data_IF_768999720026
#
_entry.id   IF_768999720026
#
_cell.length_a   1.000
_cell.length_b   1.000
_cell.length_c   1.000
_cell.angle_alpha   90.00
_cell.angle_beta   90.00
_cell.angle_gamma   90.00
#
_symmetry.space_group_name_H-M   'P 1'
#
loop_
_entity.id
_entity.type
_entity.pdbx_description
1 polymer ?
#
# COMPACT_ATOMS: atom_id res chain seq x y z
N UNK A 1 -5.36 20.64 -26.66
CA UNK A 1 -6.49 19.93 -27.70
C UNK A 1 -7.88 19.07 -27.15
N UNK A 2 -8.75 19.14 -27.97
CA UNK A 2 -9.68 17.71 -27.07
C UNK A 2 -9.96 17.53 -28.19
N UNK A 3 -10.52 16.08 -27.83
CA UNK A 3 -10.62 15.04 -28.76
C UNK A 3 -11.93 14.14 -28.26
N UNK A 4 -12.21 13.49 -29.06
CA UNK A 4 -13.48 12.07 -28.71
C UNK A 4 -12.66 11.15 -28.49
N UNK A 5 -12.82 9.83 -27.69
CA UNK A 5 -12.29 8.59 -27.55
C UNK A 5 -13.18 7.61 -26.98
N UNK A 6 -13.58 6.71 -27.62
CA UNK A 6 -13.89 5.23 -27.03
C UNK A 6 -12.39 4.87 -26.16
N UNK A 7 -13.17 4.55 -25.36
CA UNK A 7 -12.41 3.77 -24.02
C UNK A 7 -12.12 2.67 -23.43
N UNK A 8 -11.19 1.71 -24.00
CA UNK A 8 -11.06 0.30 -24.32
C UNK A 8 -10.73 -0.55 -23.45
N UNK A 9 -10.05 -0.50 -22.40
CA UNK A 9 -9.24 -1.11 -21.37
C UNK A 9 -8.80 0.05 -19.86
N UNK A 10 -8.91 -0.70 -18.99
CA UNK A 10 -8.13 -0.14 -17.94
C UNK A 10 -6.18 -0.12 -18.21
N UNK A 11 -5.81 0.53 -17.55
CA UNK A 11 -4.24 0.84 -17.31
C UNK A 11 -3.73 1.26 -16.17
N UNK A 12 -2.73 1.51 -16.10
CA UNK A 12 -1.76 1.88 -14.56
C UNK A 12 -1.82 3.21 -14.42
N UNK A 13 -1.61 3.38 -12.86
CA UNK A 13 -2.13 4.60 -12.44
C UNK A 13 -2.94 5.12 -12.52
N UNK A 14 -4.29 4.65 -12.13
CA UNK A 14 -5.38 4.92 -12.25
C UNK A 14 -5.92 5.81 -13.38
N UNK A 15 -5.52 5.10 -14.98
CA UNK A 15 -5.80 5.65 -16.15
C UNK A 15 -6.26 4.49 -16.86
N UNK A 16 -7.28 5.07 -18.20
CA UNK A 16 -7.62 4.00 -19.12
C UNK A 16 -6.89 4.52 -20.28
N UNK A 17 -7.09 3.56 -21.31
CA UNK A 17 -6.91 3.35 -22.82
C UNK A 17 -8.06 3.56 -23.63
N UNK A 18 -7.62 4.70 -24.78
CA UNK A 18 -8.08 4.75 -25.92
C UNK A 18 -7.06 4.76 -27.48
N UNK A 19 -7.55 5.08 -28.21
CA UNK A 19 -6.92 5.18 -29.25
C UNK A 19 -7.40 6.98 -29.71
N UNK A 20 -6.48 7.49 -31.16
CA UNK A 20 -6.54 8.01 -31.62
C UNK A 20 -5.67 7.82 -32.95
N UNK A 21 -6.28 7.43 -33.99
CA UNK A 21 -5.44 7.55 -35.32
C UNK A 21 -4.66 6.45 -35.11
N UNK A 22 -4.67 4.99 -34.54
CA UNK A 22 -3.82 4.11 -34.33
C UNK A 22 -2.47 4.52 -32.94
N UNK A 23 -2.93 5.68 -32.23
CA UNK A 23 -1.66 6.25 -31.34
C UNK A 23 -2.54 5.93 -30.07
N UNK A 24 -1.80 5.18 -29.30
CA UNK A 24 -2.39 5.28 -27.76
C UNK A 24 -2.31 6.00 -27.45
N UNK A 25 -3.53 6.72 -26.19
CA UNK A 25 -3.75 7.86 -25.30
C UNK A 25 -3.94 7.25 -24.08
N UNK A 26 -3.74 7.54 -22.99
CA UNK A 26 -3.61 7.29 -21.51
C UNK A 26 -4.48 8.47 -20.89
N UNK A 27 -6.01 8.09 -20.73
CA UNK A 27 -7.05 8.91 -19.99
C UNK A 27 -7.46 8.64 -18.67
N UNK A 28 -7.01 9.56 -18.06
CA UNK A 28 -7.64 9.80 -16.41
C UNK A 28 -8.69 10.39 -16.27
N UNK A 29 -9.49 9.46 -15.39
CA UNK A 29 -11.08 10.16 -15.05
C UNK A 29 -12.33 9.50 -16.40
N UNK A 30 -11.49 8.37 -16.56
CA UNK A 30 -12.14 7.47 -17.87
C UNK A 30 -12.40 5.76 -17.63
N UNK A 31 -13.70 5.17 -17.97
CA UNK A 31 -14.13 3.89 -17.80
C UNK A 31 -13.86 3.33 -19.05
N UNK A 32 -13.45 1.72 -19.25
CA UNK A 32 -13.69 1.13 -20.05
C UNK A 32 -15.08 1.02 -20.52
N UNK A 33 -15.19 1.24 -22.20
CA UNK A 33 -16.57 1.11 -22.63
C UNK A 33 -17.32 2.90 -22.70
N UNK A 34 -16.58 3.46 -22.29
CA UNK A 34 -17.21 5.16 -22.42
C UNK A 34 -16.47 5.71 -23.69
N UNK A 35 -17.60 6.82 -24.09
CA UNK A 35 -17.41 7.93 -24.88
C UNK A 35 -17.24 8.65 -24.47
N UNK A 36 -15.84 9.55 -24.44
CA UNK A 36 -15.48 10.57 -23.49
C UNK A 36 -14.80 11.57 -24.61
N UNK A 37 -15.02 12.98 -24.55
CA UNK A 37 -14.35 14.29 -24.50
C UNK A 37 -13.31 14.22 -23.76
N UNK A 38 -12.02 14.51 -23.99
CA UNK A 38 -10.85 14.15 -23.55
C UNK A 38 -9.93 15.85 -23.97
N UNK A 39 -9.67 16.04 -22.98
CA UNK A 39 -8.25 17.28 -23.08
C UNK A 39 -6.88 16.94 -23.09
N UNK A 40 -6.18 16.75 -24.38
CA UNK A 40 -4.73 16.42 -24.30
C UNK A 40 -3.97 17.07 -23.49
N UNK A 41 -3.09 16.41 -23.00
CA UNK A 41 -1.58 16.88 -21.92
C UNK A 41 -1.06 17.97 -22.75
N UNK A 42 -0.23 19.14 -22.88
CA UNK A 42 0.70 19.38 -23.58
C UNK A 42 1.97 19.69 -22.79
N UNK A 43 3.07 19.94 -23.89
CA UNK A 43 3.15 19.36 -24.76
C UNK A 43 3.05 18.17 -25.50
N UNK A 44 2.59 18.21 -26.41
CA UNK A 44 2.84 16.77 -26.93
C UNK A 44 2.58 16.57 -28.55
N UNK A 45 3.69 15.71 -29.18
CA UNK A 45 3.46 15.53 -30.48
C UNK A 45 3.14 14.60 -31.49
N UNK A 46 3.42 14.49 -32.92
CA UNK A 46 2.70 13.23 -33.49
C UNK A 46 4.03 11.87 -33.30
N UNK A 47 5.23 12.68 -32.89
CA UNK A 47 6.66 11.55 -33.11
C UNK A 47 6.17 10.45 -31.82
N UNK A 48 5.62 11.09 -30.87
CA UNK A 48 5.33 10.61 -29.44
C UNK A 48 4.77 9.18 -29.37
N UNK A 49 5.44 8.34 -28.63
CA UNK A 49 4.85 6.94 -28.82
C UNK A 49 3.29 6.64 -28.40
N UNK A 50 3.09 7.35 -27.14
CA UNK A 50 2.03 7.75 -26.71
C UNK A 50 1.13 9.13 -26.18
N UNK A 51 0.06 9.57 -25.81
CA UNK A 51 -0.51 10.99 -25.68
C UNK A 51 -1.23 10.67 -24.38
N UNK A 52 -1.17 11.35 -23.37
CA UNK A 52 -1.92 11.64 -21.76
C UNK A 52 -3.13 12.62 -22.20
N UNK A 53 -4.05 12.93 -21.07
CA UNK A 53 -5.18 13.59 -21.04
C UNK A 53 -5.59 13.08 -19.99
N UNK A 54 -6.68 13.77 -20.06
CA UNK A 54 -7.81 13.89 -18.91
C UNK A 54 -9.49 14.23 -19.47
N UNK A 55 -10.01 13.37 -18.89
CA UNK A 55 -11.52 13.29 -19.22
C UNK A 55 -12.19 15.09 -18.89
N UNK A 56 -12.81 15.87 -19.97
CA UNK A 56 -13.46 17.20 -20.15
C UNK A 56 -14.89 16.71 -19.53
N UNK A 57 -15.58 15.43 -20.80
CA UNK A 57 -17.49 15.43 -20.37
C UNK A 57 -17.15 13.71 -21.16
N UNK A 58 -18.32 13.40 -20.09
CA UNK A 58 -18.55 11.89 -20.64
C UNK A 58 -20.10 11.87 -21.25
N UNK A 59 -19.64 11.31 -22.58
CA UNK A 59 -20.64 11.50 -23.93
C UNK A 59 -21.54 10.25 -23.69
N UNK A 60 -21.05 8.88 -23.41
CA UNK A 60 -21.79 7.74 -22.84
C UNK A 60 -21.00 7.27 -21.50
N UNK A 61 -21.55 6.30 -20.60
CA UNK A 61 -21.40 6.44 -19.41
C UNK A 61 -20.87 4.87 -19.77
N UNK A 62 -20.40 4.62 -18.28
CA UNK A 62 -20.61 3.19 -17.79
C UNK A 62 -21.35 3.15 -16.88
N UNK A 63 -21.56 1.71 -16.37
CA UNK A 63 -22.07 1.62 -15.47
C UNK A 63 -21.73 1.78 -14.04
N UNK A 64 -20.01 1.98 -14.15
CA UNK A 64 -19.37 1.67 -12.47
C UNK A 64 -18.83 2.94 -12.66
N UNK A 65 -19.98 4.05 -13.60
CA UNK A 65 -19.25 5.53 -13.44
C UNK A 65 -20.48 6.30 -11.64
N UNK A 66 -19.64 6.85 -11.23
CA UNK A 66 -20.32 7.49 -10.05
C UNK A 66 -19.88 9.06 -9.86
N UNK A 67 -20.37 10.30 -9.53
CA UNK A 67 -20.23 11.42 -9.50
C UNK A 67 -19.13 11.81 -7.90
N UNK A 68 -18.03 12.33 -8.00
CA UNK A 68 -16.74 12.15 -7.42
C UNK A 68 -17.50 12.22 -5.89
N UNK A 69 -17.59 11.38 -4.49
CA UNK A 69 -17.85 11.76 -3.39
C UNK A 69 -16.61 13.09 -3.13
N UNK A 70 -15.74 13.39 -3.54
CA UNK A 70 -14.88 14.15 -3.37
C UNK A 70 -14.50 14.69 -4.33
N UNK A 71 -15.15 16.25 -4.55
CA UNK A 71 -14.90 16.97 -6.06
C UNK A 71 -13.87 17.48 -5.95
N UNK A 72 -13.03 17.82 -4.89
CA UNK A 72 -11.46 18.64 -4.62
C UNK A 72 -10.61 17.47 -5.77
N UNK A 73 -11.01 16.03 -5.68
CA UNK A 73 -10.08 15.36 -6.56
C UNK A 73 -10.64 14.49 -7.69
N UNK A 74 -11.75 15.28 -7.95
CA UNK A 74 -12.68 14.83 -9.57
C UNK A 74 -11.30 15.46 -10.40
N UNK A 75 -11.72 15.63 -11.68
CA UNK A 75 -11.73 16.10 -13.22
C UNK A 75 -10.88 17.42 -13.22
N UNK A 76 -10.19 18.21 -13.46
CA UNK A 76 -9.53 19.91 -13.25
C UNK A 76 -11.05 20.34 -14.18
N UNK A 77 -11.28 19.94 -15.13
CA UNK A 77 -12.68 20.34 -16.00
C UNK A 77 -13.74 20.61 -15.14
N UNK A 78 -13.59 20.15 -14.22
CA UNK A 78 -14.93 19.88 -13.30
C UNK A 78 -14.56 20.78 -11.95
N UNK A 79 -13.66 21.22 -11.39
CA UNK A 79 -12.65 22.21 -10.54
C UNK A 79 -12.28 21.04 -9.71
N UNK A 80 -11.90 20.02 -10.19
CA UNK A 80 -11.16 19.37 -8.75
C UNK A 80 -9.37 19.51 -9.38
N UNK A 81 -9.17 18.07 -9.11
CA UNK A 81 -7.26 18.30 -9.68
C UNK A 81 -6.54 17.90 -8.51
N UNK A 82 -6.99 17.90 -7.51
CA UNK A 82 -5.97 17.62 -6.25
C UNK A 82 -5.94 16.31 -6.64
N UNK A 83 -4.68 15.88 -5.95
CA UNK A 83 -3.70 13.98 -6.32
C UNK A 83 -4.46 13.72 -5.02
N UNK A 84 -4.00 12.14 -5.13
CA UNK A 84 -4.22 11.28 -3.75
C UNK A 84 -6.01 10.87 -3.52
N UNK A 85 -6.96 10.84 -5.05
CA UNK A 85 -7.64 9.65 -4.83
C UNK A 85 -8.03 10.16 -6.06
N UNK A 86 -7.60 8.98 -6.95
CA UNK A 86 -7.77 9.05 -8.76
C UNK A 86 -9.17 8.07 -8.99
N UNK A 87 -9.52 7.28 -8.27
CA UNK A 87 -11.04 6.59 -8.88
C UNK A 87 -12.49 6.96 -8.36
N UNK A 88 -11.97 8.36 -7.84
CA UNK A 88 -13.45 9.36 -7.04
C UNK A 88 -14.29 8.89 -8.48
N UNK A 89 -14.17 8.38 -9.15
CA UNK A 89 -15.46 8.59 -10.04
C UNK A 89 -15.70 7.42 -10.71
N UNK A 90 -15.01 6.32 -9.81
CA UNK A 90 -15.38 5.20 -10.01
C UNK A 90 -16.56 4.75 -8.82
N UNK A 91 -17.81 3.61 -9.12
CA UNK A 91 -18.10 3.09 -7.95
C UNK A 91 -17.61 2.22 -7.13
N UNK A 92 -17.86 1.79 -5.90
CA UNK A 92 -16.90 0.91 -5.29
C UNK A 92 -16.68 -0.47 -5.78
N UNK A 93 -17.93 -0.87 -5.90
CA UNK A 93 -17.76 -2.69 -6.77
C UNK A 93 -16.89 -2.10 -7.95
N UNK A 94 -17.10 -1.30 -9.00
CA UNK A 94 -15.96 -0.95 -9.71
C UNK A 94 -14.48 -0.82 -9.54
N UNK A 95 -14.21 -0.08 -8.41
CA UNK A 95 -12.92 -0.14 -8.24
C UNK A 95 -12.01 -1.54 -7.32
N UNK A 96 -13.13 -2.31 -7.43
CA UNK A 96 -12.44 -3.35 -7.24
C UNK A 96 -11.89 -4.59 -8.59
N UNK A 97 -13.19 -4.22 -9.35
CA UNK A 97 -13.24 -4.48 -10.78
C UNK A 97 -11.11 -4.14 -11.79
N UNK A 98 -11.81 -3.09 -11.16
CA UNK A 98 -10.14 -2.45 -11.83
C UNK A 98 -9.04 -2.74 -11.24
N UNK A 99 -8.87 -2.88 -9.91
CA UNK A 99 -7.92 -3.66 -9.22
C UNK A 99 -7.37 -4.51 -9.49
N UNK A 100 -8.47 -5.76 -9.21
CA UNK A 100 -8.18 -7.37 -9.18
C UNK A 100 -7.58 -7.16 -11.19
N UNK A 101 -8.21 -6.29 -12.01
CA UNK A 101 -7.97 -6.64 -13.45
C UNK A 101 -7.07 -6.03 -13.51
N UNK A 102 -5.99 -4.96 -13.21
CA UNK A 102 -5.02 -4.40 -12.92
C UNK A 102 -3.71 -5.42 -12.73
N UNK A 103 -3.95 -6.26 -11.55
CA UNK A 103 -2.86 -7.20 -10.93
C UNK A 103 -2.85 -8.26 -12.06
N UNK A 104 -4.18 -8.63 -12.79
CA UNK A 104 -4.06 -10.17 -13.61
C UNK A 104 -3.11 -9.78 -14.39
N UNK A 105 -3.93 -8.26 -15.34
CA UNK A 105 -3.09 -7.98 -16.46
C UNK A 105 -1.33 -7.68 -16.28
N UNK A 106 -1.10 -7.38 -14.72
CA UNK A 106 0.61 -7.29 -14.96
C UNK A 106 0.99 -8.92 -14.68
N UNK A 107 0.31 -9.86 -13.63
CA UNK A 107 1.04 -10.98 -13.59
C UNK A 107 1.06 -11.52 -15.25
N UNK A 108 -0.53 -11.23 -16.14
CA UNK A 108 -0.46 -12.35 -17.30
C UNK A 108 1.20 -11.80 -17.87
N UNK A 109 1.17 -10.42 -18.34
CA UNK A 109 1.93 -9.76 -19.28
C UNK A 109 3.55 -9.36 -18.85
N UNK A 110 4.19 -9.57 -17.36
CA UNK A 110 5.03 -9.49 -16.64
C UNK A 110 5.48 -10.64 -16.42
N UNK A 111 4.43 -11.20 -15.53
CA UNK A 111 4.92 -12.27 -14.69
C UNK A 111 4.76 -13.94 -15.08
N UNK A 112 4.08 -13.41 -16.63
CA UNK A 112 4.23 -14.84 -17.35
C UNK A 112 3.79 -15.68 -16.68
N UNK A 113 2.50 -15.39 -16.02
CA UNK A 113 0.99 -16.00 -15.18
C UNK A 113 -0.02 -15.95 -15.54
N UNK A 114 -1.19 -16.74 -16.15
CA UNK A 114 -2.41 -16.39 -15.93
C UNK A 114 -3.27 -16.66 -14.96
N UNK A 115 -3.64 -16.05 -14.00
CA UNK A 115 -4.29 -15.90 -12.90
C UNK A 115 -5.68 -15.12 -12.79
N UNK A 116 -6.58 -15.38 -11.63
CA UNK A 116 -7.63 -14.86 -11.17
C UNK A 116 -6.65 -14.47 -10.10
N UNK A 117 -7.53 -12.85 -9.57
CA UNK A 117 -7.04 -12.48 -8.48
C UNK A 117 -8.09 -11.81 -7.79
N UNK A 118 -8.87 -12.84 -6.68
CA UNK A 118 -10.13 -12.53 -5.83
C UNK A 118 -9.89 -11.68 -5.06
N UNK A 119 -10.28 -10.29 -4.77
CA UNK A 119 -10.06 -9.23 -4.39
C UNK A 119 -11.02 -8.95 -2.89
N UNK A 120 -10.44 -8.48 -1.72
CA UNK A 120 -10.59 -8.30 -0.16
C UNK A 120 -11.48 -6.96 -0.08
N UNK A 121 -12.22 -6.29 -0.06
CA UNK A 121 -12.84 -5.32 0.78
C UNK A 121 -12.54 -5.57 1.91
N UNK A 122 -12.20 -4.01 2.87
CA UNK A 122 -12.06 -4.15 4.24
C UNK A 122 -13.37 -3.66 4.88
N UNK A 123 -13.64 -4.25 6.12
CA UNK A 123 -14.50 -3.90 6.99
C UNK A 123 -14.70 -2.35 6.96
N UNK A 124 -15.98 -2.13 6.90
CA UNK A 124 -17.01 -0.52 7.04
C UNK A 124 -16.80 0.28 5.95
N UNK A 125 -15.83 0.11 4.68
CA UNK A 125 -15.52 0.74 3.60
C UNK A 125 -16.43 1.04 2.97
N UNK A 126 -17.23 -0.38 2.76
CA UNK A 126 -18.86 0.01 2.01
C UNK A 126 -19.85 1.04 2.91
N UNK A 127 -19.71 1.07 4.09
CA UNK A 127 -20.90 1.92 5.02
C UNK A 127 -20.40 3.02 4.70
N UNK A 128 -19.26 3.20 4.68
CA UNK A 128 -18.22 4.70 4.90
C UNK A 128 -17.87 5.42 3.06
N UNK A 129 -18.73 4.81 2.44
CA UNK A 129 -18.45 4.70 0.95
C UNK A 129 -17.07 5.01 0.73
N UNK A 130 -16.15 4.49 1.49
CA UNK A 130 -14.46 4.16 0.95
C UNK A 130 -14.19 5.72 1.32
N UNK A 131 -14.26 6.00 2.22
CA UNK A 131 -13.94 7.05 2.92
C UNK A 131 -13.38 7.02 4.37
N UNK A 132 -12.93 7.91 5.21
CA UNK A 132 -12.50 7.51 6.62
C UNK A 132 -11.57 6.12 6.92
N UNK A 133 -11.22 6.05 6.03
CA UNK A 133 -10.23 4.98 6.08
C UNK A 133 -8.46 5.00 6.42
N UNK A 134 -8.32 6.17 6.31
CA UNK A 134 -6.75 6.46 6.14
C UNK A 134 -6.48 7.05 8.12
N UNK A 135 -5.30 6.22 8.80
CA UNK A 135 -4.93 6.56 9.80
C UNK A 135 -3.89 7.88 9.80
N UNK A 136 -3.10 7.99 8.29
CA UNK A 136 -2.20 9.20 8.44
C UNK A 136 -1.88 9.99 7.30
N UNK A 137 -1.72 11.16 7.31
CA UNK A 137 -2.04 12.32 6.00
C UNK A 137 -0.26 13.12 6.13
N UNK A 138 -0.44 13.28 5.19
CA UNK A 138 0.47 14.41 4.59
C UNK A 138 0.43 14.96 3.78
N UNK A 139 0.27 16.68 4.38
CA UNK A 139 0.17 17.94 3.52
C UNK A 139 1.19 18.89 3.75
N UNK A 140 1.09 20.30 2.58
CA UNK A 140 2.05 20.75 2.46
C UNK A 140 1.45 22.43 2.80
N UNK A 141 2.06 22.94 3.52
CA UNK A 141 1.52 24.51 3.66
C UNK A 141 1.92 25.13 2.47
N UNK A 142 0.62 26.06 1.77
CA UNK A 142 0.47 27.01 0.92
C UNK A 142 1.34 27.83 1.15
N UNK A 143 1.20 29.04 0.21
CA UNK A 143 1.71 30.50 0.23
C UNK A 143 1.61 31.19 1.39
N UNK A 144 0.55 30.89 1.65
CA UNK A 144 -0.77 31.43 3.19
C UNK A 144 -0.74 31.06 4.22
N UNK A 145 0.19 30.16 4.26
CA UNK A 145 -0.03 28.78 5.38
C UNK A 145 -0.69 28.07 5.68
N UNK A 146 -1.58 28.17 4.71
CA UNK A 146 -2.84 26.72 4.92
C UNK A 146 -2.44 25.29 4.74
N UNK A 147 -3.04 24.20 4.99
CA UNK A 147 -2.79 23.21 4.40
C UNK A 147 -3.18 22.49 3.05
N UNK A 148 -2.42 22.28 2.72
CA UNK A 148 -2.50 21.85 0.96
C UNK A 148 -2.42 20.81 0.39
N UNK A 149 -2.61 20.48 -0.64
CA UNK A 149 -2.37 18.99 -1.44
C UNK A 149 -1.87 19.78 -2.89
N UNK A 150 -1.49 18.99 -3.40
CA UNK A 150 -0.79 19.22 -5.00
C UNK A 150 -1.42 18.91 -5.78
N UNK A 151 -2.08 19.99 -6.79
CA UNK A 151 -2.77 20.03 -8.31
C UNK A 151 -1.82 18.62 -9.02
N UNK A 152 -2.60 17.91 -9.67
CA UNK A 152 -1.91 16.42 -10.11
C UNK A 152 -1.39 17.06 -11.16
N UNK A 153 -0.10 16.50 -11.55
CA UNK A 153 0.88 16.90 -12.77
C UNK A 153 1.76 18.57 -12.48
N UNK A 154 1.43 18.76 -11.54
CA UNK A 154 2.12 20.77 -11.01
C UNK A 154 2.34 20.20 -9.96
N UNK A 155 3.19 21.97 -9.63
CA UNK A 155 3.53 22.14 -8.66
C UNK A 155 2.76 23.17 -7.93
N UNK A 156 1.18 22.89 -8.32
CA UNK A 156 0.59 24.27 -8.09
C UNK A 156 -0.27 23.66 -6.43
N UNK A 157 -0.26 24.65 -5.17
CA UNK A 157 -0.98 24.07 -4.16
C UNK A 157 -2.19 24.48 -4.14
N UNK A 158 -3.16 23.63 -3.81
CA UNK A 158 -4.86 23.83 -3.60
C UNK A 158 -5.00 23.71 -2.25
N UNK A 159 -5.14 24.46 -1.41
CA UNK A 159 -5.79 24.82 0.39
C UNK A 159 -6.72 23.77 0.04
N UNK A 160 -6.89 22.50 1.45
CA UNK A 160 -8.12 22.05 1.63
C UNK A 160 -8.11 22.25 3.39
N UNK A 161 -9.32 22.46 3.63
CA UNK A 161 -10.03 22.87 4.83
C UNK A 161 -10.47 21.47 5.78
N UNK A 162 -10.73 20.17 4.78
CA UNK A 162 -10.95 18.90 5.07
C UNK A 162 -9.79 17.53 4.24
N UNK A 163 -10.16 16.50 4.73
CA UNK A 163 -9.23 14.97 4.28
C UNK A 163 -10.48 14.03 4.33
N UNK A 164 -11.29 13.75 3.22
CA UNK A 164 -12.44 13.20 3.36
C UNK A 164 -11.80 11.55 3.37
N UNK A 165 -10.95 11.18 3.19
CA UNK A 165 -10.52 9.90 3.00
C UNK A 165 -9.51 9.49 4.82
N UNK A 166 -9.59 10.84 5.48
CA UNK A 166 -8.93 10.47 7.19
C UNK A 166 -9.89 10.08 7.81
N UNK A 167 -9.11 9.24 8.69
CA UNK A 167 -10.30 8.47 9.67
C UNK A 167 -10.94 9.77 10.25
N UNK A 168 -12.18 9.32 11.24
CA UNK A 168 -13.00 10.05 12.08
C UNK A 168 -11.98 10.59 13.19
N UNK A 169 -11.23 9.80 13.90
CA UNK A 169 -10.44 9.74 14.98
C UNK A 169 -9.42 11.40 14.61
N UNK A 170 -8.77 10.99 12.93
CA UNK A 170 -7.64 11.95 12.21
C UNK A 170 -8.30 13.34 12.34
N UNK A 171 -9.62 13.90 12.09
CA UNK A 171 -10.48 14.74 11.65
C UNK A 171 -10.59 15.29 12.64
N UNK A 172 -11.37 14.56 14.04
CA UNK A 172 -11.07 14.86 15.49
C UNK A 172 -9.68 15.91 16.01
N UNK A 173 -8.75 15.15 15.77
CA UNK A 173 -7.38 15.61 16.17
C UNK A 173 -6.95 16.63 15.51
N UNK A 174 -7.05 16.63 13.91
CA UNK A 174 -6.61 17.93 13.03
C UNK A 174 -7.71 19.22 13.75
N UNK A 175 -8.58 19.04 13.75
CA UNK A 175 -9.93 20.33 14.28
C UNK A 175 -9.62 20.84 15.60
N UNK A 176 -8.94 19.58 16.49
CA UNK A 176 -8.55 20.18 18.12
C UNK A 176 -7.35 21.02 18.00
N UNK A 177 -6.59 20.12 17.16
CA UNK A 177 -5.01 21.11 17.37
C UNK A 177 -5.32 22.02 15.99
N UNK A 178 -6.07 22.40 15.60
CA UNK A 178 -6.35 23.86 14.59
C UNK A 178 -5.58 23.85 13.24
N UNK A 179 -5.94 22.54 12.62
CA UNK A 179 -4.64 21.67 11.66
C UNK A 179 -5.03 22.86 10.69
N UNK A 180 -6.83 22.78 10.13
CA UNK A 180 -7.59 23.38 9.38
C UNK A 180 -7.14 24.98 9.15
N UNK A 181 -6.73 25.56 10.31
CA UNK A 181 -6.58 26.71 10.69
C UNK A 181 -5.63 27.75 10.03
N UNK A 182 -4.54 26.94 9.67
CA UNK A 182 -3.17 27.60 8.91
C UNK A 182 -2.51 28.08 10.17
N UNK A 183 -1.24 28.99 9.59
CA UNK A 183 -0.56 29.91 10.13
C UNK A 183 0.74 28.85 9.86
N UNK A 184 1.14 28.04 9.09
CA UNK A 184 2.27 27.30 8.81
C UNK A 184 3.29 28.33 8.58
N UNK A 185 4.71 27.86 7.95
CA UNK A 185 5.32 28.48 7.41
C UNK A 185 5.04 27.81 6.22
N UNK A 186 4.71 28.72 4.90
CA UNK A 186 5.08 28.29 3.32
C UNK A 186 5.67 27.24 3.06
N UNK A 187 5.51 26.19 2.53
CA UNK A 187 6.28 24.99 1.97
C UNK A 187 6.65 23.72 3.49
N UNK A 188 6.23 24.32 5.05
CA UNK A 188 6.00 22.82 5.72
C UNK A 188 5.26 22.10 5.30
N UNK A 189 6.26 20.63 5.82
CA UNK A 189 5.57 19.39 5.49
C UNK A 189 4.21 19.26 6.98
N UNK A 190 3.57 19.45 6.57
CA UNK A 190 2.84 19.25 7.73
C UNK A 190 1.79 17.30 7.69
N UNK A 191 2.56 16.53 8.86
CA UNK A 191 1.80 15.34 9.27
C UNK A 191 0.96 15.06 10.00
N UNK A 192 -0.05 14.29 10.22
CA UNK A 192 -0.67 13.57 11.11
C UNK A 192 -0.58 12.34 11.45
N UNK A 193 -0.48 11.70 12.41
CA UNK A 193 -0.73 10.18 12.83
C UNK A 193 -1.23 9.99 14.09
N UNK A 194 -2.12 9.03 13.64
CA UNK A 194 -3.20 8.93 14.80
C UNK A 194 -3.96 7.81 14.65
N UNK A 195 -3.27 6.67 15.60
CA UNK A 195 -3.82 5.08 15.51
C UNK A 195 -5.65 4.90 15.62
N UNK A 196 -5.77 4.07 15.02
CA UNK A 196 -7.20 3.60 15.03
C UNK A 196 -7.85 3.21 16.56
N UNK A 197 -8.22 3.92 17.85
CA UNK A 197 -8.57 2.84 19.00
C UNK A 197 -9.71 1.63 18.53
N UNK A 198 -9.45 0.75 19.31
CA UNK A 198 -10.60 -0.11 19.36
C UNK A 198 -11.32 -0.59 19.93
N UNK A 199 -11.70 -0.28 21.41
CA UNK A 199 -12.08 -0.24 22.70
C UNK A 199 -13.40 1.31 22.43
N UNK A 200 -13.64 1.61 21.96
CA UNK A 200 -14.34 3.11 21.89
C UNK A 200 -14.42 4.37 22.97
N UNK A 201 -12.74 3.89 23.74
CA UNK A 201 -12.01 4.69 24.30
C UNK A 201 -11.24 5.90 23.84
N UNK A 202 -12.09 7.18 24.33
CA UNK A 202 -11.08 8.25 23.72
C UNK A 202 -9.51 8.13 23.85
N UNK A 203 -8.66 8.25 22.73
CA UNK A 203 -7.60 8.42 22.82
C UNK A 203 -7.30 9.95 23.17
N UNK A 204 -6.61 10.14 24.30
CA UNK A 204 -6.49 11.84 24.92
C UNK A 204 -5.21 12.42 23.77
N UNK A 205 -4.05 10.90 23.98
CA UNK A 205 -2.38 11.44 23.72
C UNK A 205 -1.74 10.51 22.92
N UNK A 206 -2.54 9.37 22.09
CA UNK A 206 -1.87 8.28 21.03
C UNK A 206 -2.04 8.92 19.63
N UNK A 207 -1.58 10.34 19.46
CA UNK A 207 -1.42 10.45 18.44
C UNK A 207 -0.18 12.15 18.11
N UNK A 208 0.28 11.98 17.02
CA UNK A 208 1.45 13.03 16.97
C UNK A 208 1.00 13.89 15.36
N UNK A 209 1.04 15.12 15.34
CA UNK A 209 1.74 16.44 14.27
C UNK A 209 2.59 16.58 14.39
N UNK A 210 3.34 16.60 13.37
CA UNK A 210 4.64 16.95 12.97
C UNK A 210 4.66 18.02 11.90
N UNK A 211 5.54 18.83 12.19
CA UNK A 211 5.75 19.70 10.83
C UNK A 211 7.09 19.69 11.06
N UNK A 212 7.40 19.68 9.49
CA UNK A 212 9.39 19.78 9.38
C UNK A 212 9.90 18.00 9.49
N UNK A 213 8.99 17.14 10.27
CA UNK A 213 9.30 16.12 10.77
C UNK A 213 9.36 16.40 12.54
N UNK A 214 9.19 17.48 12.93
CA UNK A 214 9.61 17.71 14.57
C UNK A 214 7.67 17.88 15.17
N UNK A 215 7.53 17.08 16.14
CA UNK A 215 6.44 17.25 16.87
C UNK A 215 6.01 18.58 17.16
N UNK A 216 4.75 18.70 17.18
CA UNK A 216 4.08 20.24 17.45
C UNK A 216 2.98 19.50 18.24
N UNK A 217 2.29 18.54 18.53
CA UNK A 217 1.12 18.24 19.21
C UNK A 217 1.56 16.76 19.02
N UNK A 218 1.06 16.35 20.52
CA UNK A 218 1.00 14.49 20.45
C UNK A 218 2.20 13.90 21.04
N UNK A 219 2.56 12.91 20.59
CA UNK A 219 3.41 11.94 20.84
C UNK A 219 4.34 11.62 19.73
N UNK A 220 5.60 11.25 19.85
CA UNK A 220 6.82 10.78 18.65
C UNK A 220 6.22 9.77 18.56
N UNK A 221 5.92 8.86 19.62
CA UNK A 221 6.02 7.36 19.72
C UNK A 221 4.74 6.71 19.46
N UNK A 222 4.08 6.22 18.96
CA UNK A 222 2.29 5.89 19.04
C UNK A 222 2.74 4.52 19.16
N UNK A 223 1.22 4.18 20.30
CA UNK A 223 0.85 2.85 19.91
C UNK A 223 0.04 2.26 19.29
N UNK A 224 0.24 1.16 18.45
CA UNK A 224 -0.48 0.14 17.25
C UNK A 224 -0.73 -0.77 18.10
N UNK A 225 -2.23 -1.05 17.85
CA UNK A 225 -2.94 -2.65 18.57
C UNK A 225 -3.07 -3.48 17.30
N UNK A 226 -2.94 -4.65 17.44
CA UNK A 226 -3.35 -5.32 15.84
C UNK A 226 -3.28 -7.25 16.51
N UNK A 227 -4.82 -6.97 16.86
CA UNK A 227 -5.18 -8.56 17.18
C UNK A 227 -5.01 -9.70 15.59
N UNK A 228 -4.71 -10.58 15.67
CA UNK A 228 -4.34 -11.51 14.77
C UNK A 228 -4.63 -13.13 15.57
N UNK A 229 -5.41 -13.74 14.93
CA UNK A 229 -5.82 -15.37 15.79
C UNK A 229 -6.26 -14.76 16.77
N UNK A 230 -6.76 -14.00 17.45
CA UNK A 230 -7.26 -13.70 18.58
C UNK A 230 -6.85 -13.29 19.91
N UNK A 231 -5.45 -13.40 19.06
CA UNK A 231 -4.27 -12.54 20.20
C UNK A 231 -3.88 -11.08 19.59
N UNK A 232 -3.96 -10.33 21.02
CA UNK A 232 -3.73 -8.87 20.58
C UNK A 232 -1.92 -8.88 20.62
N UNK A 233 -1.36 -8.19 19.70
CA UNK A 233 -0.24 -7.64 19.57
C UNK A 233 -0.46 -5.79 19.75
N UNK A 234 0.68 -5.14 20.48
CA UNK A 234 1.05 -4.06 20.82
C UNK A 234 2.67 -4.00 20.05
N UNK A 235 2.29 -2.47 19.44
CA UNK A 235 3.91 -2.08 18.42
C UNK A 235 3.78 -0.49 18.81
N UNK A 236 5.26 0.03 18.82
CA UNK A 236 5.56 1.08 19.27
C UNK A 236 6.36 1.61 17.83
N UNK A 237 4.99 2.46 16.85
CA UNK A 237 5.88 2.87 16.18
C UNK A 237 6.41 4.55 15.54
N UNK A 238 7.20 5.10 15.44
CA UNK A 238 7.42 6.49 15.10
C UNK A 238 6.63 7.29 14.75
N UNK A 239 5.78 8.21 14.72
CA UNK A 239 4.96 8.87 14.34
C UNK A 239 4.93 9.39 12.80
N UNK A 240 6.82 9.55 12.59
CA UNK A 240 6.75 10.19 11.14
C UNK A 240 7.60 8.88 10.37
N UNK A 241 7.66 8.07 11.06
CA UNK A 241 7.64 6.47 10.29
C UNK A 241 6.45 5.67 9.15
N UNK A 242 7.03 4.80 8.86
CA UNK A 242 5.93 4.03 7.79
C UNK A 242 5.12 2.89 9.10
N UNK A 243 3.71 3.05 8.74
CA UNK A 243 2.73 1.76 9.31
C UNK A 243 1.47 1.85 8.71
N UNK A 244 1.13 1.04 8.29
CA UNK A 244 -0.28 0.45 7.13
C UNK A 244 -1.05 1.72 7.50
N UNK A 245 -1.78 2.45 6.30
CA UNK A 245 -2.53 3.64 6.70
C UNK A 245 -3.84 3.36 6.52
N UNK A 246 -4.43 2.46 6.37
CA UNK A 246 -5.98 1.84 6.70
C UNK A 246 -6.03 1.13 7.76
N UNK A 247 -7.10 1.75 8.86
CA UNK A 247 -6.92 1.42 9.58
C UNK A 247 -7.66 -0.15 10.42
N UNK A 248 -8.36 -0.77 8.99
CA UNK A 248 -7.64 -2.34 9.25
C UNK A 248 -7.13 -3.14 8.13
N UNK A 249 -5.92 -2.44 7.39
CA UNK A 249 -4.76 -3.47 6.80
C UNK A 249 -4.26 -4.32 7.84
N UNK A 250 -3.91 -3.58 9.20
CA UNK A 250 -2.81 -4.52 10.09
C UNK A 250 -3.26 -5.42 10.12
N UNK A 251 -4.88 -5.98 10.09
CA UNK A 251 -5.55 -7.17 11.08
C UNK A 251 -5.53 -7.88 9.81
N UNK A 252 -6.15 -7.46 8.46
CA UNK A 252 -6.09 -8.35 7.42
C UNK A 252 -5.06 -9.20 7.03
N UNK A 253 -4.42 -7.77 6.78
CA UNK A 253 -2.77 -8.35 6.04
C UNK A 253 -2.25 -9.50 7.35
N UNK A 254 -1.89 -9.39 8.71
CA UNK A 254 -1.47 -9.87 9.34
C UNK A 254 -2.43 -11.44 9.65
N UNK A 255 -3.69 -11.33 9.76
CA UNK A 255 -4.29 -12.56 9.43
C UNK A 255 -3.92 -13.69 8.57
N UNK A 256 -4.09 -13.07 7.17
CA UNK A 256 -4.15 -13.45 5.95
C UNK A 256 -2.56 -14.17 5.52
N UNK A 257 -1.63 -13.62 6.28
CA UNK A 257 -0.36 -13.74 6.42
C UNK A 257 0.10 -15.05 7.00
N UNK A 258 -0.22 -14.93 8.58
CA UNK A 258 -0.45 -16.08 9.20
C UNK A 258 -1.11 -17.88 8.82
N UNK A 259 -2.47 -17.36 8.37
CA UNK A 259 -2.83 -18.22 7.45
C UNK A 259 -2.07 -19.23 6.78
N UNK A 260 -1.74 -18.53 5.46
CA UNK A 260 -0.52 -19.12 4.89
C UNK A 260 0.23 -19.11 5.46
N UNK A 261 1.45 -19.00 6.22
CA UNK A 261 2.47 -19.28 6.93
C UNK A 261 2.15 -21.04 7.57
N UNK A 262 0.94 -20.71 8.70
CA UNK A 262 0.27 -22.28 9.21
C UNK A 262 0.18 -23.41 8.36
N UNK A 263 -0.14 -22.71 7.25
CA UNK A 263 -0.96 -24.01 6.14
C UNK A 263 0.52 -24.48 5.15
N UNK A 264 1.41 -23.40 5.12
CA UNK A 264 3.11 -24.27 4.80
C UNK A 264 3.60 -25.34 5.49
N UNK A 265 3.47 -24.10 7.04
CA UNK A 265 4.47 -25.32 7.88
C UNK A 265 3.63 -26.95 8.64
N UNK A 266 2.30 -27.22 8.40
CA UNK A 266 1.40 -28.34 7.83
C UNK A 266 1.64 -28.92 9.42
N UNK A 267 1.66 -27.80 10.50
CA UNK A 267 1.75 -28.21 12.15
C UNK A 267 3.14 -28.63 12.40
N UNK A 268 4.21 -28.45 11.64
CA UNK A 268 5.59 -28.45 11.95
C UNK A 268 5.93 -28.02 13.56
N UNK A 269 6.47 -28.70 14.37
CA UNK A 269 6.63 -28.52 15.93
C UNK A 269 7.79 -27.19 15.14
N UNK A 270 8.45 -27.12 14.66
CA UNK A 270 9.83 -26.47 14.75
C UNK A 270 10.06 -25.60 13.17
N UNK A 271 10.03 -24.30 13.26
CA UNK A 271 10.23 -23.77 11.88
C UNK A 271 11.34 -22.21 11.76
N UNK A 272 12.03 -22.35 10.93
CA UNK A 272 12.75 -21.57 10.79
C UNK A 272 12.80 -20.39 9.65
N UNK A 273 12.11 -19.19 9.92
CA UNK A 273 11.40 -17.73 9.60
C UNK A 273 12.07 -17.18 8.63
N UNK A 274 11.86 -16.13 7.81
CA UNK A 274 12.56 -14.79 7.37
C UNK A 274 11.17 -14.01 7.30
N UNK A 275 11.50 -12.38 7.86
CA UNK A 275 11.00 -11.81 7.87
C UNK A 275 11.42 -10.30 7.65
N UNK A 276 11.47 -10.26 5.87
CA UNK A 276 12.25 -9.63 5.60
C UNK A 276 11.28 -7.84 4.64
N UNK A 277 12.20 -6.93 5.25
CA UNK A 277 11.42 -5.25 4.90
C UNK A 277 10.26 -5.31 5.83
N UNK A 278 10.89 -5.96 7.17
CA UNK A 278 10.04 -5.97 8.18
C UNK A 278 9.26 -4.77 9.15
N UNK A 279 10.40 -3.63 8.78
CA UNK A 279 9.39 -2.46 9.36
C UNK A 279 9.54 -2.31 10.77
N UNK A 280 8.45 -1.80 11.47
CA UNK A 280 8.13 -1.95 12.62
C UNK A 280 7.69 -3.50 13.24
N UNK A 281 8.27 -4.16 12.41
CA UNK A 281 7.66 -6.16 13.08
C UNK A 281 6.30 -6.05 13.08
N UNK A 282 5.49 -5.45 12.24
CA UNK A 282 3.91 -5.84 11.54
C UNK A 282 3.45 -7.75 12.19
N UNK A 283 4.42 -8.09 10.67
CA UNK A 283 4.70 -9.58 10.44
C UNK A 283 5.31 -10.46 11.47
N UNK A 284 6.21 -9.57 11.94
CA UNK A 284 7.64 -10.23 13.03
C UNK A 284 6.90 -11.16 14.29
N UNK A 285 6.16 -9.92 15.11
CA UNK A 285 5.79 -10.93 16.23
C UNK A 285 4.52 -11.57 16.11
N UNK A 286 3.89 -11.71 15.34
CA UNK A 286 2.97 -12.71 15.65
C UNK A 286 3.43 -14.26 14.58
N UNK A 287 4.58 -13.79 13.82
CA UNK A 287 5.25 -15.14 12.88
C UNK A 287 6.38 -15.91 14.01
N UNK A 288 6.83 -15.15 14.97
CA UNK A 288 7.46 -15.66 16.36
C UNK A 288 6.61 -16.09 17.29
N UNK A 289 5.65 -16.27 17.09
CA UNK A 289 4.53 -16.86 18.09
C UNK A 289 3.42 -17.58 18.13
N UNK A 290 2.86 -17.40 16.54
CA UNK A 290 1.58 -17.88 16.59
C UNK A 290 2.08 -19.53 15.19
N UNK A 291 3.15 -19.35 14.77
CA UNK A 291 3.60 -20.72 13.35
C UNK A 291 3.44 -21.75 14.15
N UNK A 292 4.73 -21.95 14.82
CA UNK A 292 5.29 -23.51 15.33
C UNK A 292 5.73 -23.21 16.85
N UNK A 293 5.84 -24.37 17.59
CA UNK A 293 5.89 -24.20 19.06
C UNK A 293 7.68 -23.18 19.10
N UNK A 294 8.19 -24.38 18.17
CA UNK A 294 9.94 -23.84 18.24
C UNK A 294 9.99 -23.02 16.62
N UNK A 295 9.95 -21.66 16.84
CA UNK A 295 10.35 -20.83 15.72
C UNK A 295 11.82 -20.45 15.92
N UNK A 296 12.60 -20.35 15.34
CA UNK A 296 13.62 -19.02 15.08
C UNK A 296 13.66 -18.75 13.54
N UNK A 297 13.90 -17.18 13.94
CA UNK A 297 13.77 -16.18 12.93
C UNK A 297 14.66 -15.14 12.73
N UNK A 298 14.78 -14.87 11.38
CA UNK A 298 15.72 -13.81 11.11
C UNK A 298 14.53 -12.93 10.30
N UNK A 299 14.96 -11.18 11.13
CA UNK A 299 13.52 -10.34 10.80
C UNK A 299 14.97 -9.18 9.79
N UNK A 300 14.56 -8.78 9.36
CA UNK A 300 16.09 -7.41 8.45
C UNK A 300 15.13 -6.48 7.82
N UNK A 301 15.55 -5.09 8.55
CA UNK A 301 14.98 -3.91 7.87
C UNK A 301 15.58 -2.92 7.85
N UNK A 302 15.65 -1.81 6.74
CA UNK A 302 16.73 -0.61 6.93
C UNK A 302 16.29 0.25 7.50
N UNK A 303 15.28 0.49 8.28
CA UNK A 303 15.14 1.74 8.89
C UNK A 303 15.72 1.65 10.67
N UNK A 304 16.82 2.16 10.90
CA UNK A 304 17.23 2.25 12.44
C UNK A 304 16.13 2.27 13.31
N UNK A 305 15.56 2.87 13.19
CA UNK A 305 14.53 3.12 14.33
C UNK A 305 13.16 2.10 14.81
N UNK A 306 12.99 1.62 13.39
CA UNK A 306 11.34 0.18 13.37
C UNK A 306 12.40 -0.39 13.80
N UNK A 307 13.66 -1.02 13.42
CA UNK A 307 14.17 -2.22 14.03
C UNK A 307 14.73 -2.06 15.53
N UNK A 308 14.91 -0.54 15.96
CA UNK A 308 14.88 -0.69 17.44
C UNK A 308 14.47 -0.56 18.34
N UNK A 309 13.05 -0.19 17.89
CA UNK A 309 11.69 -0.43 18.34
C UNK A 309 11.28 -1.90 18.23
N UNK A 310 11.19 -2.74 17.32
CA UNK A 310 10.86 -4.37 17.43
C UNK A 310 11.60 -4.89 18.41
N UNK A 311 13.20 -4.63 18.45
CA UNK A 311 14.31 -5.27 19.47
C UNK A 311 13.80 -4.78 20.81
N UNK A 312 13.07 -4.04 20.71
CA UNK A 312 12.78 -3.31 22.34
C UNK A 312 11.61 -4.13 22.94
N UNK A 313 10.54 -4.17 21.95
CA UNK A 313 9.35 -5.03 22.01
C UNK A 313 9.75 -6.46 22.30
N UNK A 314 10.50 -7.18 21.41
CA UNK A 314 11.01 -8.34 21.81
C UNK A 314 12.00 -8.81 22.85
N UNK A 315 12.23 -7.64 23.43
CA UNK A 315 12.98 -7.93 24.76
C UNK A 315 11.92 -7.98 26.05
N UNK A 316 10.92 -6.93 25.63
CA UNK A 316 10.21 -6.77 26.59
C UNK A 316 9.29 -7.72 27.09
N UNK A 317 8.55 -8.88 25.95
CA UNK A 317 8.01 -10.16 25.47
C UNK A 317 8.56 -10.98 25.45
N UNK A 318 10.10 -11.03 26.35
CA UNK A 318 10.93 -12.39 26.43
C UNK A 318 11.19 -13.04 25.13
N UNK A 319 10.78 -12.56 23.79
CA UNK A 319 11.09 -13.28 22.63
C UNK A 319 12.70 -13.50 22.12
N UNK A 320 13.29 -14.42 22.64
CA UNK A 320 14.67 -14.63 22.18
C UNK A 320 15.15 -15.32 21.02
N UNK A 321 13.93 -15.93 20.25
CA UNK A 321 14.06 -16.46 19.31
C UNK A 321 14.42 -15.73 17.65
N UNK A 322 14.29 -14.37 17.90
CA UNK A 322 14.21 -13.58 16.85
C UNK A 322 15.80 -12.52 16.73
N UNK A 323 16.22 -12.78 15.52
CA UNK A 323 17.29 -11.90 15.05
C UNK A 323 17.04 -11.19 14.16
N UNK A 324 16.42 -9.40 14.72
CA UNK A 324 16.32 -8.27 14.61
C UNK A 324 17.74 -7.54 13.92
N UNK A 325 17.77 -7.49 12.51
CA UNK A 325 18.95 -6.71 11.90
C UNK A 325 18.37 -5.51 11.20
N UNK A 326 19.28 -4.22 11.52
CA UNK A 326 19.10 -3.30 10.43
C UNK A 326 20.03 -3.34 9.47
N UNK A 327 19.98 -3.49 8.45
CA UNK A 327 20.52 -3.31 7.05
C UNK A 327 19.63 -3.49 5.55
N UNK A 328 20.46 -3.35 4.39
CA UNK A 328 20.03 -3.69 3.19
C UNK A 328 19.97 -4.93 3.70
N UNK A 329 18.39 -5.57 3.06
CA UNK A 329 17.86 -7.24 2.55
C UNK A 329 19.17 -7.84 1.91
N UNK A 330 19.25 -7.23 0.49
CA UNK A 330 20.57 -8.42 -0.07
C UNK A 330 22.03 -8.52 0.32
N UNK A 331 22.39 -7.58 1.30
CA UNK A 331 23.82 -7.43 2.08
C UNK A 331 23.71 -8.68 3.09
N UNK A 332 22.33 -8.38 4.01
CA UNK A 332 22.32 -9.33 5.18
C UNK A 332 22.57 -10.57 4.52
N UNK A 333 21.67 -11.17 3.81
CA UNK A 333 21.22 -12.52 2.97
C UNK A 333 22.39 -12.98 2.78
N UNK A 334 23.45 -11.79 2.19
CA UNK A 334 25.19 -12.57 2.08
C UNK A 334 25.89 -13.34 3.23
N UNK A 335 25.21 -13.06 4.79
CA UNK A 335 26.04 -13.18 5.67
C UNK A 335 24.68 -13.82 6.68
N UNK A 336 24.20 -15.03 6.13
CA UNK A 336 23.23 -15.60 7.28
C UNK A 336 23.39 -16.11 8.37
N UNK A 337 23.48 -16.25 9.60
CA UNK A 337 23.80 -17.32 10.67
C UNK A 337 23.50 -18.99 10.20
N UNK A 338 24.14 -19.74 10.35
CA UNK A 338 24.26 -21.62 9.73
C UNK A 338 23.01 -21.88 10.71
N UNK A 339 22.48 -21.54 11.62
CA UNK A 339 21.49 -22.01 12.34
C UNK A 339 19.78 -21.58 11.83
N UNK A 340 19.98 -20.28 11.06
CA UNK A 340 19.02 -19.38 9.72
C UNK A 340 18.89 -19.47 8.51
N UNK A 341 19.87 -20.28 7.87
CA UNK A 341 20.59 -20.08 6.83
C UNK A 341 19.63 -20.89 5.39
N UNK A 342 18.71 -21.79 5.86
CA UNK A 342 17.62 -22.60 5.44
C UNK A 342 16.20 -22.12 6.34
N UNK A 343 15.36 -21.26 5.74
CA UNK A 343 14.17 -21.02 5.93
C UNK A 343 13.01 -22.25 5.75
N UNK A 344 12.11 -22.41 6.56
CA UNK A 344 11.33 -23.06 5.85
C UNK A 344 10.09 -21.71 5.13
N UNK A 345 10.03 -20.83 5.43
CA UNK A 345 9.15 -19.50 4.90
C UNK A 345 10.16 -18.73 4.79
N UNK A 346 9.59 -18.23 3.82
CA UNK A 346 9.87 -16.73 3.48
C UNK A 346 9.11 -15.20 3.40
N UNK A 347 8.62 -14.74 4.30
CA UNK A 347 7.82 -13.45 4.52
C UNK A 347 8.67 -11.93 3.45
N UNK A 348 7.93 -11.67 3.07
CA UNK A 348 8.62 -10.32 2.74
C UNK A 348 7.25 -9.18 2.08
N UNK A 349 7.93 -7.66 2.05
CA UNK A 349 6.75 -6.76 2.06
C UNK A 349 8.09 -5.80 1.70
N UNK A 350 8.18 -5.47 0.19
CA UNK A 350 9.66 -4.87 -0.08
C UNK A 350 8.85 -3.56 -0.63
N UNK A 351 9.53 -2.47 -0.88
CA UNK A 351 9.41 -1.18 -1.19
C UNK A 351 8.69 -1.24 -2.49
N UNK A 352 8.08 -0.33 -3.12
CA UNK A 352 7.28 -0.35 -4.51
C UNK A 352 8.48 -0.87 -5.66
N UNK A 353 9.75 -0.77 -5.55
CA UNK A 353 10.83 -1.52 -6.82
C UNK A 353 10.58 -2.96 -6.90
N UNK A 354 9.65 -3.23 -5.80
CA UNK A 354 9.68 -4.50 -5.83
C UNK A 354 11.30 -5.15 -4.85
N UNK A 355 11.61 -6.44 -4.43
CA UNK A 355 12.54 -7.30 -3.87
C UNK A 355 13.69 -7.23 -4.61
N UNK A 356 13.19 -7.11 -6.07
CA UNK A 356 14.52 -7.54 -7.53
C UNK A 356 14.81 -8.87 -7.56
N UNK A 357 15.39 -9.14 -8.70
CA UNK A 357 15.67 -10.28 -8.80
C UNK A 357 17.17 -10.64 -7.95
N UNK A 358 17.70 -10.43 -7.46
CA UNK A 358 19.07 -10.62 -6.43
C UNK A 358 18.38 -11.12 -5.18
N UNK A 359 17.71 -10.61 -4.55
CA UNK A 359 17.03 -10.90 -3.46
C UNK A 359 16.04 -12.09 -3.76
N UNK A 360 15.58 -12.45 -5.26
CA UNK A 360 14.91 -13.53 -5.39
C UNK A 360 16.04 -14.49 -5.36
N UNK A 361 16.81 -14.57 -5.78
CA UNK A 361 18.11 -15.55 -6.20
C UNK A 361 18.64 -16.15 -4.70
N UNK A 362 18.87 -14.98 -3.63
CA UNK A 362 19.47 -15.40 -2.34
C UNK A 362 17.86 -16.14 -1.85
N UNK A 363 16.86 -15.82 -1.90
CA UNK A 363 16.06 -16.66 -1.06
C UNK A 363 15.87 -17.74 -1.70
N UNK A 364 16.19 -18.26 -3.15
CA UNK A 364 16.28 -19.43 -3.82
C UNK A 364 17.13 -20.34 -3.49
N UNK A 365 18.78 -19.85 -3.61
CA UNK A 365 19.86 -19.78 -2.94
C UNK A 365 19.39 -20.46 -1.39
N UNK A 366 18.87 -20.45 -0.65
CA UNK A 366 18.91 -20.59 1.01
C UNK A 366 17.49 -21.77 0.83
N UNK A 367 17.36 -22.09 -0.25
CA UNK A 367 16.62 -23.26 -0.38
C UNK A 367 15.29 -22.96 0.11
N UNK A 368 14.40 -21.49 0.47
CA UNK A 368 13.11 -21.48 0.84
C UNK A 368 12.16 -22.37 0.21
N UNK A 369 11.36 -23.11 1.53
CA UNK A 369 10.83 -24.00 0.48
C UNK A 369 9.13 -23.12 0.26
N UNK A 370 8.67 -22.04 0.99
CA UNK A 370 7.78 -21.58 0.55
C UNK A 370 8.14 -19.81 0.66
N UNK A 371 7.31 -19.01 -0.31
CA UNK A 371 7.57 -17.53 -0.07
C UNK A 371 6.12 -16.69 0.03
N UNK A 372 5.78 -15.78 0.77
CA UNK A 372 4.72 -15.49 1.14
C UNK A 372 4.82 -13.41 0.61
N UNK A 373 4.80 -13.05 -0.26
CA UNK A 373 4.85 -12.06 -0.48
C UNK A 373 4.08 -11.11 -0.63
N UNK A 374 4.24 -9.95 0.27
CA UNK A 374 3.30 -8.60 0.09
C UNK A 374 3.46 -7.69 -0.61
N UNK A 375 2.86 -6.33 -1.34
CA UNK A 375 2.96 -6.43 -2.51
C UNK A 375 2.39 -4.94 -3.01
N UNK A 376 2.69 -3.66 -2.73
CA UNK A 376 1.97 -2.60 -2.89
C UNK A 376 1.79 -1.86 -4.67
N UNK A 377 2.56 -2.79 -5.27
CA UNK A 377 3.02 -2.31 -6.63
C UNK A 377 3.50 -3.67 -8.01
N UNK A 378 1.65 -4.05 -8.41
CA UNK A 378 1.25 -5.23 -9.50
C UNK A 378 2.39 -5.32 -10.31
N UNK A 379 3.19 -4.49 -11.11
CA UNK A 379 4.32 -4.36 -12.00
C UNK A 379 5.46 -5.02 -11.39
N UNK A 380 5.65 -4.74 -10.43
CA UNK A 380 7.13 -5.32 -9.70
C UNK A 380 6.68 -6.40 -8.89
N UNK A 381 5.35 -6.96 -8.02
CA UNK A 381 5.32 -8.08 -7.77
C UNK A 381 5.47 -9.31 -9.26
N UNK A 382 4.98 -8.46 -10.18
CA UNK A 382 4.78 -9.60 -11.84
C UNK A 382 6.48 -9.77 -11.90
N UNK A 383 7.13 -8.95 -11.89
CA UNK A 383 8.38 -8.82 -12.85
C UNK A 383 9.18 -9.93 -11.37
N UNK A 384 9.03 -9.72 -10.37
CA UNK A 384 9.71 -10.43 -9.18
C UNK A 384 8.96 -12.02 -9.05
N UNK A 385 7.98 -12.48 -9.60
CA UNK A 385 7.02 -13.86 -10.05
C UNK A 385 7.64 -13.96 -11.06
N UNK A 386 8.06 -13.48 -12.34
CA UNK A 386 8.95 -14.20 -13.49
C UNK A 386 10.06 -14.76 -12.77
N UNK A 387 10.98 -13.98 -11.93
CA UNK A 387 12.41 -14.09 -11.57
C UNK A 387 11.76 -15.51 -10.69
N UNK A 388 11.14 -15.26 -9.38
CA UNK A 388 10.98 -16.83 -8.78
C UNK A 388 10.41 -17.95 -9.36
N UNK A 389 9.39 -18.03 -10.33
CA UNK A 389 9.38 -18.97 -11.66
C UNK A 389 10.27 -19.23 -12.02
N UNK A 390 11.15 -18.73 -12.66
CA UNK A 390 12.82 -19.38 -13.47
C UNK A 390 13.65 -19.82 -12.33
N UNK A 391 13.19 -19.72 -11.24
CA UNK A 391 14.09 -20.10 -9.56
C UNK A 391 13.31 -21.69 -9.27
N UNK A 392 12.42 -21.68 -9.77
CA UNK A 392 11.86 -23.44 -9.39
C UNK A 392 10.72 -22.66 -8.60
N UNK A 393 10.47 -21.82 -8.88
CA UNK A 393 8.70 -21.51 -7.68
C UNK A 393 7.70 -21.81 -8.74
N UNK A 394 6.61 -22.34 -8.14
CA UNK A 394 5.34 -21.71 -8.68
C UNK A 394 4.14 -20.81 -8.03
N UNK A 395 3.72 -19.78 -8.54
CA UNK A 395 2.75 -19.18 -7.92
C UNK A 395 1.39 -20.11 -7.37
N UNK A 396 1.23 -20.84 -6.32
CA UNK A 396 0.28 -21.36 -5.71
C UNK A 396 -0.84 -20.61 -4.95
N UNK A 397 -1.09 -19.45 -4.64
CA UNK A 397 -2.27 -18.61 -4.17
C UNK A 397 -1.84 -17.03 -4.36
N UNK A 398 -3.37 -16.23 -4.95
CA UNK A 398 -2.44 -14.90 -4.86
C UNK A 398 -3.95 -14.28 -4.39
N UNK A 399 -4.24 -13.48 -3.39
CA UNK A 399 -5.33 -12.05 -2.89
C UNK A 399 -4.38 -10.86 -3.33
N UNK A 400 -5.79 -10.23 -3.40
CA UNK A 400 -5.38 -8.37 -3.22
C UNK A 400 -6.43 -7.62 -2.32
N UNK A 401 -6.22 -6.99 -1.75
CA UNK A 401 -6.88 -6.60 -1.00
C UNK A 401 -7.00 -4.86 -1.06
N UNK A 402 -8.01 -4.52 -1.12
CA UNK A 402 -8.77 -3.04 -1.34
C UNK A 402 -8.29 -2.14 0.12
N UNK A 403 -7.26 -1.91 0.19
CA UNK A 403 -6.83 -1.28 1.35
C UNK A 403 -6.66 0.37 1.65
N UNK A 404 -7.18 0.88 0.16
CA UNK A 404 -6.71 1.93 -0.55
C UNK A 404 -8.28 2.63 -1.44
N UNK A 405 -8.85 2.36 -0.68
CA UNK A 405 -9.97 2.90 -1.84
C UNK A 405 -10.06 4.52 -2.30
N UNK A 406 -11.08 4.72 -3.42
CA UNK A 406 -10.95 5.66 -4.19
C UNK A 406 -9.48 5.84 -4.40
N UNK A 407 -8.33 5.11 -4.77
CA UNK A 407 -7.64 5.32 -5.60
C UNK A 407 -6.73 4.13 -6.06
N UNK A 408 -5.92 4.34 -7.33
CA UNK A 408 -5.76 2.68 -7.85
C UNK A 408 -4.98 2.09 -7.10
N UNK A 409 -4.21 2.42 -5.77
CA UNK A 409 -2.97 0.98 -5.23
C UNK A 409 -4.28 0.22 -4.82
N UNK A 410 -3.53 -0.92 -4.74
CA UNK A 410 -3.83 -1.86 -4.18
C UNK A 410 -2.87 -3.04 -3.75
N UNK A 411 -3.03 -3.69 -2.53
CA UNK A 411 -2.38 -4.56 -1.86
C UNK A 411 -2.31 -6.37 -2.42
N UNK A 412 -0.75 -7.03 -2.49
CA UNK A 412 -1.37 -8.09 -3.20
C UNK A 412 -0.45 -8.72 -2.63
N UNK A 413 -1.07 -9.97 -1.73
CA UNK A 413 -0.57 -10.86 -0.98
C UNK A 413 -0.17 -12.25 -1.98
N UNK A 414 0.79 -12.88 -2.62
CA UNK A 414 0.62 -13.96 -3.26
C UNK A 414 1.88 -15.10 -2.78
N UNK A 415 1.57 -16.05 -2.66
CA UNK A 415 1.73 -17.83 -2.14
C UNK A 415 2.80 -18.12 -3.30
N UNK A 416 4.34 -18.20 -3.33
CA UNK A 416 5.03 -19.30 -3.96
C UNK A 416 5.42 -20.13 -3.17
N UNK A 417 5.04 -21.77 -4.33
CA UNK A 417 5.70 -23.22 -3.58
C UNK A 417 7.38 -23.42 -4.62
N UNK A 418 8.18 -23.70 -4.09
CA UNK A 418 9.08 -24.05 -4.18
C UNK A 418 8.92 -25.99 -4.71
N UNK A 419 9.25 -26.36 -6.26
CA UNK A 419 9.27 -27.15 -6.76
C UNK A 419 9.57 -28.46 -6.10
N UNK A 420 8.60 -29.66 -5.92
CA UNK A 420 9.69 -30.77 -5.43
C UNK A 420 10.54 -31.46 -6.45
N UNK A 421 11.92 -31.48 -6.33
CA UNK A 421 12.89 -31.95 -7.56
C UNK A 421 12.90 -33.92 -7.22
#
# INVERSE_FOLDING_TARGET
METTIRIERYADQGRCVGHIDGRVVFVRFALPGELVRVALDEPHDREDRFWTGEVVEVLEASEDRTVPIWSLAGPLAMGGGVGGADLVHVSLAGQLKWKAASVAEQMARLGHVDTEVPIERMPEDDAEQGLHWRTRIEMIADADGRPSMRRRGTHVRVPIDTMPLASRMLLEVAEREHVWEGGFEPGSQIRLSVPEPRDNAPIPDNYAVLVNGEVVAGSRELTEKVTVAGRAFEYNVDAGGFWQMHRHAPIALTNHVIDLVRGELDGAKSACLWDLYSGSGLFTLPLATLTAERTRMLSVEGGKTAVRNAQRKLRHIHLGNVDARVGDVAKTLANVRNDLAKPDVVVLDPPRAGARAKVCRQIAEAEAKSVVYIACDPASLARDTATLVSLGYELADIRAFDIYPMTHHVETVALFRKHEQ
#
